data_IF_667936586025
#
_entry.id   IF_667936586025
#
_cell.length_a   1.000
_cell.length_b   1.000
_cell.length_c   1.000
_cell.angle_alpha   90.00
_cell.angle_beta   90.00
_cell.angle_gamma   90.00
#
_symmetry.space_group_name_H-M   'P 1'
#
loop_
_entity.id
_entity.type
_entity.pdbx_description
1 polymer ?
#
# COMPACT_ATOMS: atom_id res chain seq x y z
N UNK A 1 15.13 -12.13 -1.45
CA UNK A 1 13.84 -12.89 -2.16
C UNK A 1 13.99 -13.70 -1.79
N UNK A 2 12.48 -14.96 -2.09
CA UNK A 2 12.36 -15.74 -2.08
C UNK A 2 10.95 -16.61 -2.55
N UNK A 3 10.14 -15.93 -3.46
CA UNK A 3 8.91 -15.70 -3.90
C UNK A 3 8.87 -16.26 -5.20
N UNK A 4 8.03 -17.68 -5.72
CA UNK A 4 8.61 -18.14 -7.13
C UNK A 4 6.97 -18.13 -7.44
N UNK A 5 7.19 -17.07 -8.75
CA UNK A 5 5.72 -17.27 -9.17
C UNK A 5 5.41 -18.11 -10.51
N UNK A 6 4.52 -18.58 -10.58
CA UNK A 6 4.52 -19.52 -11.72
C UNK A 6 2.56 -19.18 -12.19
N UNK A 7 3.17 -18.58 -13.79
CA UNK A 7 2.03 -18.51 -14.58
C UNK A 7 1.12 -19.86 -14.55
N UNK A 8 0.21 -19.70 -14.51
CA UNK A 8 -1.33 -20.66 -14.59
C UNK A 8 -1.69 -20.62 -15.89
N UNK A 9 -2.51 -19.45 -15.88
CA UNK A 9 -3.57 -19.14 -17.14
C UNK A 9 -3.66 -17.59 -17.05
N UNK A 10 -4.24 -17.51 -18.57
CA UNK A 10 -4.91 -15.87 -18.33
C UNK A 10 -5.72 -16.10 -19.39
N UNK A 11 -6.82 -15.53 -18.66
CA UNK A 11 -8.49 -15.83 -19.03
C UNK A 11 -8.98 -14.31 -19.61
N UNK A 12 -9.55 -14.50 -20.60
CA UNK A 12 -10.09 -12.79 -21.11
C UNK A 12 -11.71 -13.04 -20.77
N UNK A 13 -11.57 -11.81 -20.00
CA UNK A 13 -13.23 -11.66 -19.47
C UNK A 13 -13.51 -10.19 -20.15
N UNK A 14 -15.04 -10.51 -20.22
CA UNK A 14 -15.90 -8.96 -20.39
C UNK A 14 -16.89 -8.31 -19.39
N UNK A 15 -16.24 -7.45 -18.89
CA UNK A 15 -16.97 -6.40 -17.34
C UNK A 15 -18.12 -6.23 -18.28
N UNK A 16 -18.86 -5.32 -17.38
CA UNK A 16 -20.23 -4.65 -17.82
C UNK A 16 -19.94 -3.16 -18.78
N UNK A 17 -18.62 -2.76 -18.49
CA UNK A 17 -17.73 -1.59 -19.64
C UNK A 17 -16.51 -1.36 -19.72
N UNK A 18 -15.80 -2.63 -19.47
CA UNK A 18 -14.66 -3.02 -19.97
C UNK A 18 -14.37 -4.46 -20.70
N UNK A 19 -13.48 -4.72 -21.38
CA UNK A 19 -13.24 -5.90 -21.35
C UNK A 19 -11.56 -6.14 -20.73
N UNK A 20 -11.36 -7.07 -20.16
CA UNK A 20 -10.26 -7.36 -19.22
C UNK A 20 -9.42 -9.24 -19.76
N UNK A 21 -7.88 -8.94 -19.83
CA UNK A 21 -7.19 -10.19 -19.34
C UNK A 21 -6.69 -10.23 -18.11
N UNK A 22 -7.01 -11.33 -17.28
CA UNK A 22 -7.03 -11.76 -16.29
C UNK A 22 -6.14 -12.87 -16.04
N UNK A 23 -4.65 -12.59 -15.62
CA UNK A 23 -3.66 -13.51 -15.28
C UNK A 23 -3.83 -14.20 -13.94
N UNK A 24 -3.87 -15.21 -13.99
CA UNK A 24 -3.61 -16.15 -12.82
C UNK A 24 -2.23 -16.30 -12.18
N UNK A 25 -1.33 -16.24 -11.32
CA UNK A 25 -0.24 -16.41 -10.98
C UNK A 25 -0.47 -17.06 -9.49
N UNK A 26 0.36 -18.23 -9.66
CA UNK A 26 0.34 -19.17 -8.02
C UNK A 26 1.69 -18.75 -7.30
N UNK A 27 1.56 -17.95 -6.44
CA UNK A 27 2.94 -17.60 -5.54
C UNK A 27 3.28 -18.15 -4.49
N UNK A 28 4.66 -19.14 -4.87
CA UNK A 28 4.95 -19.83 -3.69
C UNK A 28 6.13 -19.57 -2.73
N UNK A 29 6.42 -20.16 -1.62
CA UNK A 29 7.49 -20.03 -1.34
C UNK A 29 8.33 -20.79 -0.41
N UNK A 30 9.53 -21.80 -0.30
CA UNK A 30 10.12 -22.41 0.42
C UNK A 30 9.32 -23.86 -0.30
N UNK A 31 8.75 -23.89 -1.01
CA UNK A 31 8.09 -24.54 -1.61
C UNK A 31 6.87 -24.96 -1.07
N UNK A 32 6.35 -23.73 -0.58
CA UNK A 32 4.88 -24.08 0.17
C UNK A 32 4.12 -22.65 -0.15
N UNK A 33 2.67 -22.95 -0.62
CA UNK A 33 2.04 -21.97 -1.15
C UNK A 33 1.43 -20.92 -0.58
N UNK A 34 2.03 -19.85 -0.70
CA UNK A 34 1.54 -18.74 0.16
C UNK A 34 0.01 -17.68 -0.49
N UNK A 35 -0.05 -17.58 -1.79
CA UNK A 35 -1.14 -17.24 -2.11
C UNK A 35 -1.40 -17.43 -3.57
N UNK A 36 -2.66 -16.92 -4.08
CA UNK A 36 -2.63 -16.89 -5.86
C UNK A 36 -2.89 -15.15 -6.08
N UNK A 37 -1.99 -14.84 -7.10
CA UNK A 37 -2.60 -13.07 -7.29
C UNK A 37 -2.88 -13.30 -8.78
N UNK A 38 -4.25 -12.63 -8.74
CA UNK A 38 -5.08 -12.20 -10.00
C UNK A 38 -4.80 -10.80 -10.78
N UNK A 39 -3.40 -10.54 -11.13
CA UNK A 39 -3.07 -9.63 -11.67
C UNK A 39 -3.85 -9.06 -13.14
N UNK A 40 -4.88 -8.12 -13.55
CA UNK A 40 -5.67 -7.66 -14.44
C UNK A 40 -5.17 -6.76 -15.13
N UNK A 41 -5.37 -7.06 -16.85
CA UNK A 41 -5.45 -5.68 -17.69
C UNK A 41 -6.81 -5.13 -17.89
N UNK A 42 -7.37 -4.27 -17.95
CA UNK A 42 -8.64 -3.64 -18.59
C UNK A 42 -9.06 -2.39 -19.05
N UNK A 43 -9.37 -2.68 -20.62
CA UNK A 43 -9.91 -1.99 -21.43
C UNK A 43 -11.48 -1.21 -21.55
N UNK A 44 -11.59 -0.19 -21.26
CA UNK A 44 -12.11 0.23 -21.02
C UNK A 44 -12.57 0.91 -22.93
N UNK A 45 -14.29 1.32 -22.89
CA UNK A 45 -14.47 1.37 -24.64
C UNK A 45 -15.02 2.98 -24.95
N UNK A 46 -15.60 3.49 -23.75
CA UNK A 46 -15.79 4.94 -23.71
C UNK A 46 -15.85 5.61 -22.58
N UNK A 47 -14.46 6.74 -22.85
CA UNK A 47 -13.40 6.53 -24.16
C UNK A 47 -12.65 4.94 -23.76
N UNK A 48 -11.66 4.85 -24.92
CA UNK A 48 -10.77 3.93 -24.92
C UNK A 48 -9.98 4.08 -24.00
N UNK A 49 -9.73 3.69 -22.98
CA UNK A 49 -8.58 4.09 -21.47
C UNK A 49 -8.11 2.19 -21.03
N UNK A 50 -6.93 2.09 -21.39
CA UNK A 50 -6.10 0.83 -20.94
C UNK A 50 -5.99 1.17 -19.22
N UNK A 51 -6.45 0.44 -18.30
CA UNK A 51 -5.95 0.68 -16.90
C UNK A 51 -5.17 -1.20 -16.72
N UNK A 52 -5.14 -0.88 -15.60
CA UNK A 52 -3.92 -2.47 -14.99
C UNK A 52 -4.03 -2.05 -13.60
N UNK A 53 -4.89 -3.71 -13.27
CA UNK A 53 -4.77 -3.40 -11.84
C UNK A 53 -3.81 -4.26 -11.26
N UNK A 54 -2.81 -4.15 -10.20
CA UNK A 54 -1.73 -4.90 -9.99
C UNK A 54 -2.25 -6.14 -8.90
N UNK A 55 -1.75 -7.26 -8.91
CA UNK A 55 -1.32 -8.55 -7.93
C UNK A 55 -1.00 -7.39 -6.71
N UNK A 56 -1.12 -7.74 -5.42
CA UNK A 56 -0.84 -7.16 -4.67
C UNK A 56 -0.85 -8.38 -3.50
N UNK A 57 0.55 -9.04 -3.03
CA UNK A 57 0.67 -9.86 -1.67
C UNK A 57 0.99 -9.10 -0.76
N UNK A 58 0.54 -8.74 0.38
CA UNK A 58 0.93 -7.51 1.53
C UNK A 58 1.53 -8.88 3.14
N UNK A 59 2.69 -8.94 2.55
CA UNK A 59 3.28 -10.19 3.92
C UNK A 59 4.18 -9.79 4.64
N UNK A 60 4.12 -10.04 6.24
CA UNK A 60 5.33 -9.36 6.95
C UNK A 60 6.53 -9.35 6.85
N UNK A 61 7.13 -9.82 5.71
CA UNK A 61 8.25 -9.88 5.31
C UNK A 61 8.67 -8.69 4.27
N UNK A 62 7.43 -8.22 3.65
CA UNK A 62 7.48 -7.14 2.41
C UNK A 62 5.99 -7.64 1.36
N UNK A 63 5.91 -6.57 1.01
CA UNK A 63 4.80 -6.55 0.19
C UNK A 63 5.49 -6.64 -1.54
N UNK A 64 4.75 -7.83 -1.99
CA UNK A 64 4.95 -8.07 -3.46
C UNK A 64 3.94 -7.78 -4.41
N UNK A 65 4.53 -6.67 -5.18
CA UNK A 65 3.38 -6.16 -6.38
C UNK A 65 3.97 -6.86 -7.59
N UNK A 66 2.91 -7.47 -8.32
CA UNK A 66 3.25 -8.09 -9.82
C UNK A 66 1.70 -6.95 -10.26
N UNK A 67 2.53 -6.58 -11.52
CA UNK A 67 1.69 -5.59 -12.39
C UNK A 67 1.81 -6.60 -13.92
N UNK A 68 0.42 -7.16 -14.80
CA UNK A 68 0.74 -7.47 -15.56
C UNK A 68 0.74 -6.28 -17.08
N UNK A 69 1.53 -6.65 -18.07
CA UNK A 69 1.94 -5.74 -19.15
C UNK A 69 1.02 -6.09 -20.61
N UNK A 70 1.54 -5.41 -21.77
CA UNK A 70 0.69 -5.61 -23.00
C UNK A 70 1.43 -7.10 -22.92
N UNK A 71 -0.13 -7.35 -23.45
CA UNK A 71 0.34 -8.99 -24.24
C UNK A 71 1.19 -9.60 -25.92
N UNK A 72 2.28 -9.98 -25.84
CA UNK A 72 3.63 -9.66 -26.75
C UNK A 72 2.34 -10.45 -27.86
N UNK A 73 3.28 -10.02 -29.03
CA UNK A 73 2.57 -10.43 -30.29
C UNK A 73 3.00 -12.17 -30.42
N UNK A 74 3.94 -12.55 -29.63
CA UNK A 74 4.63 -13.57 -29.52
C UNK A 74 3.29 -15.33 -28.99
N UNK A 75 2.62 -13.88 -28.24
CA UNK A 75 1.60 -14.82 -27.39
C UNK A 75 1.93 -14.64 -25.63
N UNK A 76 2.20 -14.28 -25.31
CA UNK A 76 3.36 -13.88 -24.11
C UNK A 76 2.44 -12.65 -23.40
N UNK A 77 2.64 -12.88 -21.87
CA UNK A 77 2.64 -11.40 -21.50
C UNK A 77 3.71 -10.84 -20.67
N UNK A 78 4.19 -9.90 -20.44
CA UNK A 78 5.18 -9.07 -20.01
C UNK A 78 4.83 -8.99 -18.43
N UNK A 79 5.47 -9.14 -17.54
CA UNK A 79 5.12 -9.12 -16.05
C UNK A 79 6.17 -8.21 -15.58
N UNK A 80 5.55 -7.08 -14.37
CA UNK A 80 6.48 -6.26 -13.60
C UNK A 80 6.33 -6.45 -12.39
N UNK A 81 7.58 -7.54 -12.01
CA UNK A 81 7.07 -8.03 -10.11
C UNK A 81 8.69 -6.68 -9.64
N UNK A 82 8.01 -6.70 -8.45
CA UNK A 82 8.76 -5.73 -7.51
C UNK A 82 8.16 -6.02 -5.71
N UNK A 83 9.43 -6.38 -5.22
CA UNK A 83 9.50 -6.09 -3.61
C UNK A 83 9.98 -5.44 -2.88
N UNK A 84 8.88 -5.24 -2.09
CA UNK A 84 9.30 -3.67 -1.15
C UNK A 84 8.82 -4.29 0.08
N UNK A 85 10.06 -4.60 0.70
CA UNK A 85 9.95 -5.23 2.33
C UNK A 85 10.14 -3.52 3.03
N UNK A 86 10.41 -2.45 3.14
CA UNK A 86 10.36 -1.61 3.86
C UNK A 86 9.01 -0.16 4.06
N UNK A 87 7.79 -1.14 3.03
CA UNK A 87 6.59 -0.48 3.03
C UNK A 87 6.20 -0.20 4.74
N UNK A 88 6.04 -1.34 5.04
CA UNK A 88 5.59 -1.23 6.67
C UNK A 88 6.08 -0.33 7.42
N UNK A 89 7.20 0.23 7.71
CA UNK A 89 7.70 1.15 8.25
C UNK A 89 7.07 2.74 7.96
N UNK A 90 6.60 2.88 6.89
CA UNK A 90 5.87 4.38 7.15
C UNK A 90 4.50 3.96 7.81
N UNK A 91 3.84 2.90 7.61
CA UNK A 91 2.86 2.93 9.01
C UNK A 91 3.29 2.88 10.55
N UNK A 92 3.92 2.26 10.70
CA UNK A 92 5.20 1.99 12.05
C UNK A 92 5.19 3.71 12.05
N UNK A 93 6.12 4.01 11.39
CA UNK A 93 6.07 5.67 11.75
C UNK A 93 5.11 6.50 12.14
N UNK A 94 3.81 6.37 11.07
CA UNK A 94 2.67 7.00 10.97
C UNK A 94 2.15 6.79 13.02
N UNK A 95 1.77 5.10 13.36
CA UNK A 95 1.79 5.07 14.47
C UNK A 95 2.43 5.39 15.95
N UNK A 96 3.66 5.44 15.45
CA UNK A 96 4.84 6.10 16.60
C UNK A 96 4.59 7.44 16.81
N UNK A 97 4.53 7.79 15.63
CA UNK A 97 3.88 9.73 15.49
C UNK A 97 2.27 10.30 16.10
N UNK A 98 1.34 9.21 15.86
CA UNK A 98 0.22 9.25 16.53
C UNK A 98 0.37 8.82 17.84
N UNK A 99 0.96 7.97 18.51
CA UNK A 99 1.14 7.55 20.20
C UNK A 99 1.62 8.79 21.05
N UNK A 100 3.02 9.31 19.91
CA UNK A 100 4.04 10.28 20.70
C UNK A 100 2.91 11.71 21.06
N UNK A 101 1.89 11.87 19.81
CA UNK A 101 1.30 13.27 19.71
C UNK A 101 0.01 13.00 20.98
N UNK A 102 -0.43 11.66 20.98
CA UNK A 102 -1.03 11.27 22.26
C UNK A 102 -0.88 11.72 23.40
N UNK A 103 0.16 10.90 23.54
CA UNK A 103 1.61 11.63 24.81
C UNK A 103 1.24 12.58 24.85
N UNK A 104 1.90 13.44 24.18
CA UNK A 104 1.84 14.66 24.12
C UNK A 104 1.03 15.77 24.95
N UNK A 105 -0.19 15.34 24.56
CA UNK A 105 -1.43 15.72 24.65
C UNK A 105 -1.94 15.31 26.26
N UNK A 106 -2.61 13.97 26.74
CA UNK A 106 -2.43 13.52 27.65
C UNK A 106 -2.11 14.47 28.58
N UNK A 107 -0.84 14.65 29.22
CA UNK A 107 0.31 15.12 30.25
C UNK A 107 0.13 16.79 30.16
N UNK A 108 -0.58 17.44 30.91
CA UNK A 108 -0.38 18.83 30.78
C UNK A 108 1.12 19.32 31.17
N UNK A 109 2.19 18.08 31.70
CA UNK A 109 3.62 18.66 32.53
C UNK A 109 4.00 18.05 31.35
N UNK A 110 3.84 17.34 30.41
CA UNK A 110 5.12 17.21 29.37
C UNK A 110 4.67 17.82 28.22
N UNK A 111 3.69 18.80 28.50
CA UNK A 111 3.69 20.13 26.95
C UNK A 111 4.74 20.67 27.43
N UNK A 112 5.94 20.33 26.28
CA UNK A 112 7.10 21.21 25.88
C UNK A 112 6.43 22.38 25.17
N UNK A 113 6.67 23.51 25.42
CA UNK A 113 6.01 24.78 24.75
C UNK A 113 4.68 25.30 25.27
N UNK A 114 4.25 24.77 26.58
CA UNK A 114 2.78 25.43 27.27
C UNK A 114 3.55 27.12 27.93
N UNK A 115 2.94 28.03 27.21
CA UNK A 115 3.40 29.14 27.72
C UNK A 115 3.04 29.34 29.39
N UNK A 116 4.26 28.96 29.92
CA UNK A 116 4.01 29.62 31.40
C UNK A 116 3.11 30.46 31.95
N UNK A 117 1.84 30.34 32.17
CA UNK A 117 1.25 31.64 32.72
C UNK A 117 1.92 32.67 33.48
N UNK A 118 1.89 33.55 32.90
CA UNK A 118 2.74 34.69 33.91
C UNK A 118 2.08 35.43 34.79
N UNK A 119 2.14 35.11 35.90
CA UNK A 119 0.73 35.49 37.06
C UNK A 119 0.97 36.88 37.26
N UNK A 120 -0.32 37.73 36.88
CA UNK A 120 -0.07 38.97 36.31
C UNK A 120 -0.16 39.32 37.80
N UNK A 121 0.71 39.98 38.48
CA UNK A 121 0.90 40.70 39.56
C UNK A 121 -0.32 41.62 39.80
N UNK A 122 -0.88 41.10 41.17
CA UNK A 122 -1.61 42.58 41.30
C UNK A 122 -0.92 43.66 41.41
N UNK A 123 -1.50 44.99 40.35
CA UNK A 123 -1.29 46.15 40.67
C UNK A 123 -1.67 46.62 41.92
N UNK A 124 -0.77 47.14 43.46
CA UNK A 124 -1.13 47.18 44.43
C UNK A 124 -1.96 48.55 43.98
N UNK A 125 -3.64 49.07 43.96
CA UNK A 125 -3.94 50.63 44.17
C UNK A 125 -3.13 51.19 45.44
N UNK A 126 -2.77 52.02 44.60
CA UNK A 126 -2.04 53.30 46.15
C UNK A 126 -2.95 54.29 46.01
N UNK A 127 -3.24 54.77 47.02
CA UNK A 127 -4.03 55.26 47.68
C UNK A 127 -3.94 56.87 47.59
#
# INVERSE_FOLDING_TARGET
AGYVLRFKDATRGKGPNYVEDLVTLEVTRDGKPVTVLTPSKRLYDAPPMPTTEAGILNSWRGDLYTVVGDKQDAGGFAFRIYFNPLVRFIWIGALIMFIGGGVSLSDRRLRVGAPRKVRRGTKAAAA
#
